data_IF_637526015051
#
_entry.id   IF_637526015051
#
_cell.length_a   1.000
_cell.length_b   1.000
_cell.length_c   1.000
_cell.angle_alpha   90.00
_cell.angle_beta   90.00
_cell.angle_gamma   90.00
#
_symmetry.space_group_name_H-M   'P 1'
#
loop_
_entity.id
_entity.type
_entity.pdbx_description
1 polymer ?
#
# COMPACT_ATOMS: atom_id res chain seq x y z
N UNK A 1 86.69 -7.31 8.84
CA UNK A 1 86.00 -7.40 7.52
C UNK A 1 84.92 -8.20 8.01
N UNK A 2 83.78 -7.98 7.38
CA UNK A 2 82.04 -7.59 7.53
C UNK A 2 81.12 -9.14 6.63
N UNK A 3 80.34 -8.53 7.02
CA UNK A 3 78.83 -8.78 6.30
C UNK A 3 78.23 -9.40 6.50
N UNK A 4 77.15 -10.37 7.92
CA UNK A 4 75.86 -10.89 7.41
C UNK A 4 75.41 -9.61 7.68
N UNK A 5 74.74 -8.85 6.70
CA UNK A 5 73.71 -8.42 6.60
C UNK A 5 73.39 -7.83 4.48
N UNK A 6 72.60 -8.95 4.41
CA UNK A 6 71.69 -8.41 3.36
C UNK A 6 70.40 -9.30 2.81
N UNK A 7 69.88 -10.28 3.97
CA UNK A 7 68.41 -11.33 3.40
C UNK A 7 67.45 -11.05 4.17
N UNK A 8 67.24 -9.28 5.00
CA UNK A 8 66.13 -9.30 6.05
C UNK A 8 65.50 -8.27 5.21
N UNK A 9 65.64 -7.41 4.03
CA UNK A 9 65.18 -6.49 3.85
C UNK A 9 64.19 -6.92 2.38
N UNK A 10 64.50 -7.90 1.68
CA UNK A 10 63.66 -7.97 0.54
C UNK A 10 62.57 -8.87 0.55
N UNK A 11 62.26 -9.35 1.91
CA UNK A 11 61.01 -9.69 2.15
C UNK A 11 59.74 -8.92 2.54
N UNK A 12 60.34 -8.02 3.40
CA UNK A 12 59.30 -6.61 3.76
C UNK A 12 58.48 -6.16 2.46
N UNK A 13 59.87 -5.71 1.86
CA UNK A 13 59.34 -5.33 0.11
C UNK A 13 57.96 -5.72 -0.61
N UNK A 14 58.31 -7.19 -0.55
CA UNK A 14 57.19 -7.59 -1.11
C UNK A 14 55.49 -7.79 -0.46
N UNK A 15 55.57 -7.71 0.70
CA UNK A 15 53.70 -7.64 1.54
C UNK A 15 53.64 -6.44 2.01
N UNK A 16 54.73 -5.06 1.69
CA UNK A 16 53.88 -4.04 1.53
C UNK A 16 53.54 -3.82 0.56
N UNK A 17 53.65 -4.40 -0.81
CA UNK A 17 53.68 -3.68 -2.15
C UNK A 17 52.37 -4.78 -2.44
N UNK A 18 52.19 -5.97 -1.87
CA UNK A 18 50.81 -6.74 -2.01
C UNK A 18 50.00 -6.00 -1.00
N UNK A 19 49.90 -5.54 -0.27
CA UNK A 19 49.31 -4.62 1.06
C UNK A 19 48.96 -3.58 0.41
N UNK A 20 49.83 -2.64 -0.44
CA UNK A 20 48.92 -1.66 -1.17
C UNK A 20 48.57 -1.88 -2.72
N UNK A 21 48.40 -2.86 -3.15
CA UNK A 21 48.00 -3.35 -4.66
C UNK A 21 46.31 -4.05 -3.97
N UNK A 22 46.26 -4.36 -2.62
CA UNK A 22 44.82 -5.16 -2.60
C UNK A 22 44.08 -3.70 -1.42
N UNK A 23 45.29 -2.75 -1.06
CA UNK A 23 44.36 -1.45 -1.02
C UNK A 23 43.58 -1.10 -1.46
N UNK A 24 44.27 -0.64 -2.56
CA UNK A 24 43.63 -0.07 -4.15
C UNK A 24 42.45 -0.75 -4.76
N UNK A 25 42.24 -1.91 -4.47
CA UNK A 25 41.35 -2.78 -4.62
C UNK A 25 40.19 -2.96 -3.99
N UNK A 26 39.98 -2.30 -2.53
CA UNK A 26 38.99 -1.58 -1.92
C UNK A 26 38.84 -0.08 -2.73
N UNK A 27 38.48 -0.09 -3.40
CA UNK A 27 37.27 0.80 -4.14
C UNK A 27 36.14 0.57 -3.50
N UNK A 28 35.98 1.21 -2.38
CA UNK A 28 34.54 0.68 -1.81
C UNK A 28 34.24 1.55 -2.93
N UNK A 29 33.59 0.74 -3.54
CA UNK A 29 32.34 0.75 -4.55
C UNK A 29 30.92 1.43 -3.19
N UNK A 30 31.70 2.61 -2.53
CA UNK A 30 30.76 3.52 -2.26
C UNK A 30 29.74 4.29 -3.55
N UNK A 31 28.59 3.46 -3.74
CA UNK A 31 27.53 4.20 -4.50
C UNK A 31 27.46 5.42 -3.58
N UNK A 32 27.99 6.38 -4.27
CA UNK A 32 27.43 8.02 -3.76
C UNK A 32 26.39 7.68 -3.53
N UNK A 33 25.02 7.32 -2.77
CA UNK A 33 23.82 7.52 -2.53
C UNK A 33 23.63 9.22 -3.29
N UNK A 34 22.95 9.11 -4.24
CA UNK A 34 22.43 10.25 -5.12
C UNK A 34 21.14 10.48 -3.72
N UNK A 35 21.06 11.68 -2.62
CA UNK A 35 21.07 12.01 -2.09
C UNK A 35 19.22 12.21 -2.93
N UNK A 36 18.07 11.39 -1.81
CA UNK A 36 16.69 11.76 -2.55
C UNK A 36 16.31 13.69 -2.19
N UNK A 37 15.74 14.20 -2.73
CA UNK A 37 14.88 15.03 -2.41
C UNK A 37 14.50 15.61 -0.89
N UNK A 38 14.24 14.28 -0.73
CA UNK A 38 13.11 14.18 0.59
C UNK A 38 13.49 13.42 1.35
N UNK A 39 13.51 13.77 3.04
CA UNK A 39 13.90 13.18 4.01
C UNK A 39 12.51 12.54 4.13
N UNK A 40 12.38 11.57 4.94
CA UNK A 40 10.89 10.83 5.48
C UNK A 40 11.15 10.44 6.78
N UNK A 41 9.88 10.88 8.25
CA UNK A 41 10.37 10.64 9.45
C UNK A 41 8.38 9.95 9.44
N UNK A 42 8.45 9.51 10.23
CA UNK A 42 7.12 8.50 11.05
C UNK A 42 6.72 8.99 12.68
N UNK A 43 5.89 10.39 12.75
CA UNK A 43 5.39 10.36 13.72
C UNK A 43 3.85 10.22 14.23
N UNK A 44 3.08 9.93 14.66
CA UNK A 44 1.76 10.16 15.68
C UNK A 44 0.73 10.02 14.36
N UNK A 45 1.02 8.58 13.67
CA UNK A 45 0.14 8.26 12.36
C UNK A 45 0.87 8.78 11.06
N UNK A 46 1.73 10.07 11.67
CA UNK A 46 1.69 10.67 9.89
C UNK A 46 3.15 10.48 9.38
N UNK A 47 3.14 10.66 8.09
CA UNK A 47 4.33 10.65 7.69
C UNK A 47 4.40 12.10 7.37
N UNK A 48 5.93 12.12 7.97
CA UNK A 48 6.43 13.70 7.81
C UNK A 48 7.74 14.10 6.50
N UNK A 49 7.43 15.16 6.15
CA UNK A 49 8.02 14.96 4.62
C UNK A 49 9.27 16.38 4.70
N UNK A 50 10.35 16.30 4.57
CA UNK A 50 11.58 17.51 4.78
C UNK A 50 11.72 17.56 3.70
N UNK A 51 11.80 18.46 2.39
CA UNK A 51 12.63 18.82 1.37
C UNK A 51 13.67 19.16 1.65
N UNK A 52 15.08 19.07 0.72
CA UNK A 52 16.56 19.29 1.30
C UNK A 52 16.43 20.92 1.39
N UNK A 53 15.69 21.68 1.03
CA UNK A 53 15.55 22.94 0.82
C UNK A 53 15.06 23.32 2.34
N UNK A 54 13.88 22.77 2.57
CA UNK A 54 13.20 22.59 3.40
C UNK A 54 13.96 22.87 5.26
N UNK A 55 13.79 23.58 6.41
CA UNK A 55 14.66 23.17 7.14
C UNK A 55 13.88 22.35 8.28
N UNK A 56 12.83 22.13 7.50
CA UNK A 56 12.09 21.71 9.01
C UNK A 56 10.73 20.47 8.17
N UNK A 57 10.57 19.29 8.83
CA UNK A 57 9.65 18.37 8.59
C UNK A 57 8.33 18.56 8.93
N UNK A 58 7.29 18.57 7.58
CA UNK A 58 6.15 18.86 7.77
C UNK A 58 4.89 17.37 7.41
N UNK A 59 4.07 17.44 7.78
CA UNK A 59 3.00 16.57 7.58
C UNK A 59 2.67 16.12 6.01
N UNK A 60 2.82 15.35 5.92
CA UNK A 60 1.97 14.91 4.63
C UNK A 60 0.89 14.17 4.75
N UNK A 61 -0.38 15.12 3.38
CA UNK A 61 -1.69 14.02 3.62
C UNK A 61 -1.43 13.62 1.91
N UNK A 62 -1.27 12.45 2.11
CA UNK A 62 -1.21 11.46 0.32
C UNK A 62 -2.47 11.64 -0.11
N UNK A 63 -2.24 12.03 -1.35
CA UNK A 63 -3.17 12.08 -2.65
C UNK A 63 -2.64 11.66 -3.67
N UNK A 64 -2.84 9.99 -3.86
CA UNK A 64 -2.50 9.77 -4.50
C UNK A 64 -2.88 9.39 -5.43
N UNK A 65 -2.49 8.41 -7.11
CA UNK A 65 -3.50 7.78 -7.65
C UNK A 65 -2.87 6.64 -8.94
N UNK A 66 -3.17 5.61 -9.01
CA UNK A 66 -2.67 4.73 -9.86
C UNK A 66 -2.45 4.66 -11.17
N UNK A 67 -3.22 5.07 -11.72
CA UNK A 67 -3.21 5.46 -13.47
C UNK A 67 -3.60 7.24 -13.44
N UNK A 68 -3.60 7.90 -14.29
CA UNK A 68 -4.31 9.42 -14.61
C UNK A 68 -5.05 8.97 -15.98
N UNK A 69 -6.38 8.87 -15.91
CA UNK A 69 -7.06 8.66 -16.70
C UNK A 69 -6.69 9.88 -17.84
N UNK A 70 -7.19 9.33 -19.05
CA UNK A 70 -6.95 9.62 -20.27
C UNK A 70 -5.27 10.38 -21.12
N UNK A 71 -4.18 10.06 -19.72
CA UNK A 71 -2.72 10.10 -20.34
C UNK A 71 -2.12 8.49 -19.80
N UNK A 72 -1.89 8.53 -21.04
CA UNK A 72 -0.74 6.67 -20.95
C UNK A 72 0.71 6.78 -20.96
N UNK A 73 1.18 6.64 -19.71
CA UNK A 73 2.83 6.33 -19.13
C UNK A 73 3.12 5.76 -20.36
N UNK A 74 4.38 6.38 -20.92
CA UNK A 74 5.10 6.03 -21.86
C UNK A 74 6.82 6.31 -21.83
N UNK A 75 7.54 5.22 -22.00
CA UNK A 75 9.07 5.60 -22.49
C UNK A 75 9.62 6.32 -23.56
N UNK A 76 8.64 6.07 -24.50
CA UNK A 76 8.99 7.34 -25.95
C UNK A 76 9.21 8.38 -25.40
N UNK A 77 10.17 8.76 -26.32
CA UNK A 77 10.26 10.45 -26.84
C UNK A 77 9.25 10.68 -27.70
N UNK A 78 8.69 12.06 -26.83
CA UNK A 78 7.47 12.76 -27.86
C UNK A 78 8.01 13.17 -29.30
N UNK A 79 7.42 12.91 -30.62
CA UNK A 79 8.06 13.28 -31.43
C UNK A 79 8.37 14.59 -31.88
N UNK A 80 7.71 15.44 -31.32
CA UNK A 80 7.75 17.27 -31.62
C UNK A 80 7.30 17.75 -30.27
N UNK A 81 8.10 18.89 -30.28
CA UNK A 81 7.53 20.19 -29.06
C UNK A 81 6.03 20.16 -28.84
N UNK A 82 4.95 19.89 -30.03
CA UNK A 82 3.49 20.17 -29.57
C UNK A 82 3.03 19.15 -29.20
N UNK A 83 3.77 18.01 -29.78
CA UNK A 83 3.21 16.57 -28.82
C UNK A 83 3.39 16.26 -27.46
N UNK A 84 4.82 16.97 -27.13
CA UNK A 84 4.89 17.47 -25.53
C UNK A 84 4.38 18.52 -24.81
N UNK A 85 3.92 19.20 -25.52
CA UNK A 85 2.77 20.36 -24.84
C UNK A 85 1.36 19.78 -24.60
N UNK A 86 1.31 19.22 -25.26
CA UNK A 86 -0.29 18.46 -25.45
C UNK A 86 -0.57 17.90 -24.35
N UNK A 87 0.71 16.74 -24.37
CA UNK A 87 0.99 15.46 -23.42
C UNK A 87 1.17 16.26 -21.69
N UNK A 88 1.85 17.19 -21.96
CA UNK A 88 1.88 17.79 -20.75
C UNK A 88 0.77 18.64 -19.99
N UNK A 89 0.72 19.02 -20.98
CA UNK A 89 -1.13 20.04 -20.43
C UNK A 89 -1.79 18.86 -20.27
N UNK A 90 -1.95 18.00 -20.89
CA UNK A 90 -3.50 17.36 -20.37
C UNK A 90 -3.18 16.41 -18.58
N UNK A 91 -2.03 15.85 -18.83
CA UNK A 91 -1.12 15.16 -17.65
C UNK A 91 -1.51 16.63 -16.47
N UNK A 92 -1.32 17.60 -16.68
CA UNK A 92 -1.22 18.18 -15.83
C UNK A 92 -2.78 18.92 -15.18
N UNK A 93 -3.24 19.22 -16.00
CA UNK A 93 -4.73 19.24 -15.87
C UNK A 93 -5.24 17.96 -14.91
N UNK A 94 -5.25 16.65 -15.37
CA UNK A 94 -6.11 15.60 -14.80
C UNK A 94 -5.16 15.40 -13.79
N UNK A 95 -3.65 15.25 -13.28
CA UNK A 95 -3.24 14.87 -12.35
C UNK A 95 -3.09 16.08 -10.88
N UNK A 96 -3.58 17.81 -11.77
CA UNK A 96 -3.64 18.80 -10.50
C UNK A 96 -3.94 18.15 -8.93
N UNK A 97 -5.10 17.25 -8.71
CA UNK A 97 -5.36 17.30 -7.42
C UNK A 97 -4.75 16.56 -6.82
N UNK A 98 -3.68 15.65 -7.37
CA UNK A 98 -3.05 14.40 -6.83
C UNK A 98 -1.58 15.43 -6.49
N UNK A 99 -1.41 14.53 -5.47
CA UNK A 99 0.36 15.26 -4.69
C UNK A 99 1.32 13.87 -5.03
N UNK A 100 0.64 12.88 -5.44
CA UNK A 100 1.14 11.47 -5.96
C UNK A 100 0.93 10.69 -7.32
N UNK A 101 1.66 9.62 -7.81
CA UNK A 101 1.57 9.08 -9.10
C UNK A 101 2.01 7.67 -9.06
N UNK A 102 1.55 6.79 -9.18
CA UNK A 102 2.28 5.62 -9.72
C UNK A 102 3.02 5.76 -11.22
N UNK A 103 4.06 5.61 -10.79
CA UNK A 103 5.00 5.74 -12.34
C UNK A 103 6.13 4.45 -12.04
N UNK A 104 6.20 3.97 -13.68
CA UNK A 104 7.19 2.90 -13.82
C UNK A 104 8.63 3.49 -14.03
N UNK A 105 9.39 3.29 -13.50
CA UNK A 105 10.80 3.24 -13.68
C UNK A 105 11.08 3.45 -15.27
N UNK A 106 11.50 4.50 -15.60
CA UNK A 106 11.70 4.47 -17.18
C UNK A 106 10.82 5.43 -17.84
N UNK A 107 9.47 5.63 -17.66
CA UNK A 107 8.01 6.20 -17.85
C UNK A 107 8.18 7.82 -17.39
N UNK A 108 8.99 8.53 -16.98
CA UNK A 108 8.87 9.21 -16.11
C UNK A 108 8.93 10.68 -17.18
N UNK A 109 8.66 11.91 -17.18
CA UNK A 109 8.87 13.04 -17.82
C UNK A 109 8.79 14.13 -17.09
N UNK A 110 9.61 15.34 -17.57
CA UNK A 110 10.56 16.10 -16.88
C UNK A 110 8.66 17.16 -16.30
N UNK A 111 8.01 17.12 -17.04
CA UNK A 111 6.80 17.83 -16.61
C UNK A 111 5.63 17.13 -15.39
N UNK A 112 6.06 15.56 -14.65
CA UNK A 112 5.77 14.82 -13.46
C UNK A 112 6.59 15.44 -12.41
N UNK A 113 7.49 16.24 -12.69
CA UNK A 113 8.33 16.37 -11.32
C UNK A 113 8.07 16.91 -10.22
N UNK A 114 7.15 17.85 -10.14
CA UNK A 114 6.45 18.33 -8.93
C UNK A 114 5.50 17.33 -8.10
N UNK A 115 5.55 16.02 -8.91
CA UNK A 115 4.92 14.97 -8.24
C UNK A 115 5.96 13.81 -7.30
N UNK A 116 5.10 13.61 -6.54
CA UNK A 116 5.87 12.09 -5.63
C UNK A 116 5.71 10.71 -6.39
N UNK A 117 6.60 10.52 -6.76
CA UNK A 117 6.51 9.14 -8.02
C UNK A 117 6.57 8.06 -7.06
N UNK A 118 5.81 7.12 -7.00
CA UNK A 118 5.10 5.66 -6.58
C UNK A 118 6.02 4.57 -7.27
N UNK A 119 6.77 4.08 -6.85
CA UNK A 119 7.36 3.06 -7.60
C UNK A 119 6.83 1.79 -6.94
N UNK A 120 6.58 0.29 -7.86
CA UNK A 120 5.94 -0.65 -7.62
C UNK A 120 6.76 -1.83 -7.76
N UNK A 121 8.25 -2.27 -8.10
CA UNK A 121 8.87 -2.96 -8.59
C UNK A 121 8.71 -4.68 -7.85
N UNK A 122 8.51 -4.91 -6.46
CA UNK A 122 8.51 -5.81 -5.89
C UNK A 122 7.82 -7.19 -6.39
N UNK A 123 6.33 -6.91 -6.69
CA UNK A 123 5.53 -7.94 -7.76
C UNK A 123 6.56 -8.56 -8.73
N UNK A 124 6.73 -7.73 -9.01
CA UNK A 124 7.71 -8.32 -10.76
C UNK A 124 9.36 -9.37 -10.43
N UNK A 125 9.83 -8.45 -9.46
CA UNK A 125 10.95 -9.18 -8.91
C UNK A 125 11.28 -10.39 -7.95
N UNK A 126 10.14 -10.31 -7.44
CA UNK A 126 9.39 -11.95 -6.90
C UNK A 126 9.47 -12.95 -7.36
N UNK A 127 8.34 -12.77 -8.54
CA UNK A 127 8.37 -13.47 -9.51
C UNK A 127 9.45 -13.77 -10.29
N UNK A 128 10.42 -13.02 -10.92
CA UNK A 128 11.79 -13.40 -11.75
C UNK A 128 12.61 -14.20 -10.80
N UNK A 129 12.17 -13.96 -9.57
CA UNK A 129 12.98 -14.93 -8.44
C UNK A 129 12.47 -16.24 -8.64
N UNK A 130 11.45 -16.40 -8.41
CA UNK A 130 10.61 -18.19 -7.72
C UNK A 130 10.23 -18.51 -9.05
N UNK A 131 10.06 -17.90 -10.02
CA UNK A 131 9.65 -18.78 -11.76
C UNK A 131 11.08 -19.42 -12.14
N UNK A 132 12.21 -18.74 -11.98
CA UNK A 132 13.38 -20.01 -12.07
C UNK A 132 13.30 -20.74 -11.65
N UNK A 133 12.64 -20.82 -10.45
CA UNK A 133 12.99 -22.33 -9.78
C UNK A 133 12.23 -23.68 -10.10
N UNK A 134 13.12 -24.77 -11.09
CA UNK A 134 12.17 -25.94 -12.04
C UNK A 134 11.82 -26.64 -11.43
N UNK A 135 11.95 -27.08 -10.14
CA UNK A 135 11.13 -27.84 -9.19
C UNK A 135 9.89 -27.63 -9.05
N UNK A 136 9.54 -26.11 -9.13
CA UNK A 136 8.22 -25.77 -8.74
C UNK A 136 7.25 -26.29 -9.96
N UNK A 137 5.83 -26.58 -9.23
CA UNK A 137 4.67 -26.92 -9.83
C UNK A 137 4.20 -26.23 -10.87
N UNK A 138 3.29 -26.03 -11.93
CA UNK A 138 2.85 -25.73 -12.65
C UNK A 138 1.65 -26.31 -12.25
N UNK A 139 0.25 -25.15 -12.90
CA UNK A 139 -1.03 -25.74 -12.65
C UNK A 139 -1.50 -25.21 -11.93
N UNK A 140 -2.82 -25.74 -10.87
CA UNK A 140 -4.03 -24.82 -9.98
C UNK A 140 -3.27 -24.87 -8.90
N UNK A 141 -2.32 -25.93 -8.04
CA UNK A 141 -1.46 -25.76 -7.33
C UNK A 141 -0.29 -25.09 -6.67
N UNK A 142 0.41 -24.57 -7.50
CA UNK A 142 1.05 -23.88 -8.10
C UNK A 142 1.33 -22.70 -6.92
N UNK A 143 0.50 -22.29 -6.58
CA UNK A 143 0.59 -20.78 -5.47
C UNK A 143 0.78 -21.45 -4.20
N UNK A 144 0.29 -22.83 -3.98
CA UNK A 144 0.81 -23.19 -2.44
C UNK A 144 2.12 -23.42 -2.39
N UNK A 145 2.81 -24.16 -3.45
CA UNK A 145 3.93 -24.55 -3.51
C UNK A 145 4.83 -23.53 -3.32
N UNK A 146 4.65 -22.56 -4.34
CA UNK A 146 5.45 -20.95 -4.25
C UNK A 146 5.33 -20.52 -2.78
N UNK A 147 4.64 -20.39 -2.21
CA UNK A 147 4.34 -19.77 -0.95
C UNK A 147 5.20 -20.83 0.20
N UNK A 148 5.50 -22.07 -0.07
CA UNK A 148 6.15 -23.38 0.87
C UNK A 148 8.14 -23.03 0.53
N UNK A 149 7.88 -22.76 -0.98
CA UNK A 149 9.61 -22.49 -1.36
C UNK A 149 10.14 -21.58 -1.09
N UNK A 150 9.06 -20.17 -1.04
CA UNK A 150 9.25 -18.82 -0.30
C UNK A 150 9.77 -18.85 1.15
N UNK A 151 9.25 -19.66 2.03
CA UNK A 151 9.44 -19.78 3.18
C UNK A 151 11.19 -20.95 3.66
N UNK A 152 11.60 -21.14 2.24
CA UNK A 152 13.10 -22.05 2.55
C UNK A 152 14.05 -20.96 2.27
N UNK A 153 13.43 -20.23 1.24
CA UNK A 153 14.78 -19.61 0.61
C UNK A 153 14.92 -18.31 1.09
N UNK A 154 13.50 -17.49 2.18
CA UNK A 154 13.44 -16.35 2.23
C UNK A 154 15.05 -15.52 3.12
N UNK A 155 15.55 -16.88 3.70
CA UNK A 155 16.72 -16.48 4.12
C UNK A 155 18.23 -16.65 3.63
N UNK A 156 18.36 -17.07 2.14
CA UNK A 156 19.37 -17.72 1.87
C UNK A 156 19.92 -17.08 0.92
N UNK A 157 21.75 -16.96 1.04
CA UNK A 157 22.48 -15.92 0.27
C UNK A 157 21.91 -15.86 -1.46
N UNK A 158 21.59 -16.75 -2.05
CA UNK A 158 20.77 -16.35 -3.55
C UNK A 158 20.02 -15.37 -3.24
N UNK A 159 18.87 -15.69 -2.53
CA UNK A 159 17.45 -14.78 -2.82
C UNK A 159 17.65 -13.11 -2.16
N UNK A 160 18.58 -13.12 -1.13
CA UNK A 160 19.47 -11.64 -0.77
C UNK A 160 20.59 -11.34 -1.88
N UNK A 161 21.07 -11.74 -2.82
CA UNK A 161 21.87 -11.00 -4.00
C UNK A 161 20.75 -11.23 -5.12
N UNK A 162 19.97 -11.89 -5.32
CA UNK A 162 18.95 -11.35 -6.13
C UNK A 162 18.15 -10.38 -5.90
N UNK A 163 17.34 -9.72 -4.97
CA UNK A 163 17.05 -8.67 -4.39
C UNK A 163 17.93 -7.65 -4.29
N UNK A 164 19.47 -7.64 -3.63
CA UNK A 164 20.15 -6.34 -3.54
C UNK A 164 20.48 -6.10 -5.54
N UNK A 165 20.67 -7.23 -6.46
CA UNK A 165 20.80 -6.99 -8.05
C UNK A 165 19.78 -6.19 -8.18
N UNK A 166 18.49 -6.40 -8.15
CA UNK A 166 17.60 -5.41 -8.35
C UNK A 166 16.92 -3.94 -7.79
N UNK A 167 17.21 -4.22 -6.74
CA UNK A 167 17.41 -2.78 -5.97
C UNK A 167 18.25 -1.80 -6.44
N UNK A 168 19.63 -2.37 -6.42
CA UNK A 168 20.96 -1.36 -7.34
C UNK A 168 20.42 -0.94 -8.41
N UNK A 169 19.88 -2.20 -9.46
CA UNK A 169 19.08 -1.96 -10.70
C UNK A 169 18.27 -0.89 -10.57
N UNK A 170 17.60 -0.98 -10.18
CA UNK A 170 16.42 0.58 -9.66
C UNK A 170 16.36 1.40 -9.29
N UNK A 171 17.68 1.46 -7.94
CA UNK A 171 18.28 3.06 -8.04
C UNK A 171 19.03 3.53 -9.24
N UNK A 172 19.59 3.14 -10.27
CA UNK A 172 19.74 3.62 -11.08
C UNK A 172 18.88 4.28 -12.33
N UNK A 173 17.86 3.73 -11.73
CA UNK A 173 16.85 4.23 -12.77
C UNK A 173 15.73 4.99 -12.65
N UNK A 174 15.96 5.16 -11.27
CA UNK A 174 14.58 6.18 -10.28
C UNK A 174 13.75 7.36 -11.34
N UNK A 175 12.68 7.43 -11.04
CA UNK A 175 12.28 8.78 -12.54
C UNK A 175 12.91 10.17 -11.98
N UNK A 176 13.27 10.17 -10.55
CA UNK A 176 13.10 11.70 -10.02
C UNK A 176 14.25 10.98 -8.31
N UNK A 177 14.43 12.13 -7.86
CA UNK A 177 14.52 12.33 -6.58
C UNK A 177 13.48 12.43 -5.53
N UNK A 178 12.23 12.69 -5.83
CA UNK A 178 11.06 12.29 -5.47
C UNK A 178 10.13 11.21 -5.35
N UNK A 179 10.22 9.63 -4.65
CA UNK A 179 9.92 9.15 -4.83
C UNK A 179 9.48 8.06 -3.68
N UNK A 180 8.53 7.36 -3.55
CA UNK A 180 8.65 6.33 -2.36
C UNK A 180 8.82 5.12 -3.01
N UNK A 181 8.75 3.84 -2.38
CA UNK A 181 8.19 2.73 -2.80
C UNK A 181 6.88 1.98 -2.35
N UNK A 182 6.29 1.30 -3.25
CA UNK A 182 4.77 0.69 -3.17
C UNK A 182 5.21 -1.01 -3.09
N UNK A 183 4.91 -1.49 -2.35
CA UNK A 183 5.33 -3.16 -2.30
C UNK A 183 4.54 -4.30 -2.88
N UNK A 184 4.29 -5.39 -2.54
CA UNK A 184 3.61 -6.36 -3.60
C UNK A 184 2.29 -5.79 -3.18
N UNK A 185 1.47 -5.94 -4.27
CA UNK A 185 -0.07 -5.64 -3.84
C UNK A 185 -0.44 -6.91 -3.67
N UNK A 186 -1.85 -6.03 -2.52
CA UNK A 186 -2.18 -7.38 -2.02
C UNK A 186 -1.95 -8.53 -1.01
N UNK A 187 -0.51 -8.19 -0.53
CA UNK A 187 0.78 -9.07 -0.15
C UNK A 187 0.14 -10.05 0.63
N UNK A 188 -0.77 -10.23 1.26
CA UNK A 188 -1.86 -11.22 2.20
C UNK A 188 -2.87 -11.73 1.40
N UNK A 189 -2.72 -11.59 0.79
CA UNK A 189 -4.04 -12.14 -0.37
C UNK A 189 -3.41 -13.14 -1.17
N UNK A 190 -2.26 -13.09 -1.28
CA UNK A 190 -1.71 -13.83 -2.32
C UNK A 190 -1.10 -13.04 -3.42
N UNK A 191 -1.45 -11.46 -3.58
CA UNK A 191 -1.35 -10.27 -4.45
C UNK A 191 -1.08 -10.88 -6.05
N UNK A 192 -0.06 -11.37 -6.59
CA UNK A 192 0.65 -11.77 -7.32
C UNK A 192 0.44 -13.61 -7.75
N UNK A 193 -0.44 -14.42 -6.27
CA UNK A 193 -1.03 -15.75 -6.54
C UNK A 193 -2.10 -15.77 -5.61
N UNK A 194 -2.84 -16.71 -5.71
CA UNK A 194 -3.74 -17.50 -4.86
C UNK A 194 -3.73 -17.69 -3.19
N UNK A 195 -2.22 -17.53 -2.80
CA UNK A 195 -2.01 -17.92 -1.51
C UNK A 195 -0.84 -16.91 -1.18
N UNK A 196 -1.24 -16.46 0.21
CA UNK A 196 -0.62 -15.41 0.86
C UNK A 196 1.16 -15.16 0.68
N UNK A 197 1.58 -14.67 0.28
CA UNK A 197 2.66 -13.96 0.23
C UNK A 197 3.01 -14.16 1.78
N UNK A 198 4.35 -15.32 2.05
CA UNK A 198 4.88 -14.98 3.72
C UNK A 198 5.32 -13.67 4.17
N UNK A 199 4.66 -13.52 5.50
CA UNK A 199 5.65 -11.87 5.79
C UNK A 199 7.02 -11.48 6.36
N UNK A 200 7.68 -12.50 6.09
CA UNK A 200 9.09 -12.72 6.42
C UNK A 200 9.58 -12.18 5.16
N UNK A 201 8.96 -12.67 3.63
CA UNK A 201 9.47 -12.08 2.60
C UNK A 201 8.91 -10.81 2.63
N UNK A 202 8.01 -9.99 2.72
CA UNK A 202 8.00 -8.60 2.76
C UNK A 202 9.09 -8.04 3.92
N UNK A 203 8.85 -8.14 4.90
CA UNK A 203 10.16 -8.13 6.61
C UNK A 203 11.51 -8.16 4.89
N UNK A 204 11.91 -9.03 4.52
CA UNK A 204 12.93 -9.39 3.85
C UNK A 204 13.25 -8.16 2.42
N UNK A 205 11.75 -8.08 2.00
CA UNK A 205 12.16 -7.16 0.75
C UNK A 205 12.51 -5.64 1.08
N UNK A 206 12.13 -5.30 2.38
CA UNK A 206 11.80 -3.77 3.48
C UNK A 206 13.42 -3.85 3.76
N UNK A 207 14.24 -4.91 4.20
CA UNK A 207 14.84 -4.88 5.02
C UNK A 207 15.90 -4.71 4.00
N UNK A 208 16.12 -5.47 2.87
CA UNK A 208 17.36 -5.15 1.66
C UNK A 208 17.31 -4.10 0.61
N UNK A 209 15.82 -3.50 0.66
CA UNK A 209 15.76 -1.79 0.53
C UNK A 209 16.37 -1.25 1.37
N UNK A 210 16.04 -0.81 2.03
CA UNK A 210 16.51 -0.04 2.94
C UNK A 210 18.17 0.07 3.55
N UNK A 211 18.87 -0.77 2.98
CA UNK A 211 20.24 -1.27 3.32
C UNK A 211 20.99 -0.66 2.06
N UNK A 212 20.26 0.21 0.92
CA UNK A 212 20.58 0.72 -0.31
C UNK A 212 19.90 2.15 -0.28
N UNK A 213 19.01 1.95 -0.01
CA UNK A 213 17.99 3.67 0.43
C UNK A 213 17.60 3.44 1.32
N UNK A 214 18.48 4.13 2.96
CA UNK A 214 17.98 4.25 4.18
C UNK A 214 16.65 5.43 4.38
N UNK A 215 16.44 6.26 3.20
CA UNK A 215 15.71 7.01 3.15
C UNK A 215 13.87 6.81 2.82
N UNK A 216 14.19 5.30 2.32
CA UNK A 216 13.12 4.70 1.76
C UNK A 216 11.73 4.48 2.18
N UNK A 217 10.53 5.53 1.89
CA UNK A 217 9.58 5.33 2.97
C UNK A 217 8.48 3.93 1.46
N UNK A 218 7.99 2.94 2.39
CA UNK A 218 7.26 1.92 1.87
C UNK A 218 6.08 1.75 1.92
N UNK A 219 5.15 2.08 1.19
CA UNK A 219 3.51 1.93 1.29
C UNK A 219 3.38 0.73 0.88
N UNK A 220 2.66 -0.24 2.17
CA UNK A 220 1.98 -1.69 1.79
C UNK A 220 0.75 -1.63 1.91
N UNK A 221 0.18 -2.01 0.41
CA UNK A 221 -1.48 -2.41 -0.17
C UNK A 221 -1.54 -4.29 0.53
N UNK A 222 -1.87 -4.21 1.69
CA UNK A 222 -1.97 -5.61 2.44
C UNK A 222 -3.26 -6.54 2.20
N UNK A 223 -4.26 -6.01 1.47
CA UNK A 223 -5.39 -6.83 1.06
C UNK A 223 -6.05 -6.17 -0.17
N UNK A 224 -6.70 -6.77 -0.32
CA UNK A 224 -8.18 -6.69 -1.72
C UNK A 224 -9.70 -6.75 -1.05
N UNK A 225 -9.63 -7.25 -0.19
CA UNK A 225 -10.90 -7.55 1.35
C UNK A 225 -10.61 -7.67 2.93
N UNK A 226 -10.75 -8.25 3.75
CA UNK A 226 -11.04 -8.41 4.68
C UNK A 226 -11.51 -9.59 5.29
N UNK A 227 -12.22 -10.34 4.53
CA UNK A 227 -12.93 -11.32 4.97
C UNK A 227 -12.15 -12.47 5.49
N UNK A 228 -11.15 -12.88 4.99
CA UNK A 228 -10.39 -13.79 5.31
C UNK A 228 -8.96 -13.87 4.36
N UNK A 229 -8.16 -14.74 4.35
CA UNK A 229 -6.95 -15.10 3.53
C UNK A 229 -6.18 -16.55 4.08
N UNK A 230 -5.36 -17.15 3.22
CA UNK A 230 -4.70 -18.34 3.29
C UNK A 230 -3.80 -18.29 4.16
N UNK A 231 -3.32 -17.15 5.47
CA UNK A 231 -2.43 -16.99 6.01
C UNK A 231 -3.22 -17.18 7.23
N UNK A 232 -4.45 -16.93 7.17
CA UNK A 232 -5.42 -17.18 8.48
C UNK A 232 -5.64 -18.63 8.66
N UNK A 233 -5.66 -19.48 7.30
CA UNK A 233 -5.82 -20.57 7.18
C UNK A 233 -4.54 -21.48 8.44
N UNK A 234 -3.09 -20.91 7.55
CA UNK A 234 -1.83 -21.64 7.72
C UNK A 234 -1.87 -21.28 9.47
N UNK A 235 -1.81 -20.50 9.96
CA UNK A 235 -2.40 -20.03 11.46
C UNK A 235 -2.70 -20.72 12.09
N UNK A 236 -3.75 -20.74 11.64
CA UNK A 236 -4.49 -21.87 12.39
C UNK A 236 -4.38 -23.59 12.49
N UNK A 237 -4.05 -23.60 11.14
CA UNK A 237 -3.87 -25.39 10.99
C UNK A 237 -2.21 -25.59 11.77
N UNK A 238 -1.16 -24.11 12.15
CA UNK A 238 -0.24 -25.03 12.89
C UNK A 238 -0.07 -24.39 14.63
N UNK A 239 -1.52 -24.55 14.37
CA UNK A 239 -1.89 -24.44 16.27
C UNK A 239 -1.90 -25.96 16.52
N UNK A 240 -2.00 -26.80 15.88
CA UNK A 240 -2.79 -27.85 15.56
C UNK A 240 -1.19 -28.79 14.99
N UNK A 241 -0.86 -28.35 14.24
CA UNK A 241 0.12 -29.01 13.57
C UNK A 241 1.83 -28.79 13.32
N UNK A 242 2.52 -29.22 13.12
CA UNK A 242 3.50 -28.51 13.39
C UNK A 242 4.12 -27.77 11.86
N UNK A 243 3.73 -28.43 10.76
CA UNK A 243 4.29 -28.05 9.47
C UNK A 243 2.91 -28.05 8.71
N UNK A 244 3.14 -27.69 7.87
CA UNK A 244 1.93 -27.63 6.35
C UNK A 244 2.38 -29.07 5.79
N UNK A 245 1.64 -29.59 4.73
CA UNK A 245 1.55 -30.97 4.02
C UNK A 245 2.65 -30.41 3.03
N UNK A 246 3.06 -31.82 2.03
CA UNK A 246 3.97 -30.89 0.84
C UNK A 246 2.90 -30.85 -0.23
N UNK A 247 1.71 -31.86 -0.04
CA UNK A 247 0.74 -31.08 -1.29
C UNK A 247 -0.35 -30.11 -0.25
N UNK A 248 -1.34 -29.47 -0.69
CA UNK A 248 -2.67 -28.72 -0.17
C UNK A 248 -3.17 -29.66 0.15
N UNK A 249 -3.63 -29.25 1.90
CA UNK A 249 -4.56 -30.10 2.48
C UNK A 249 -5.69 -30.52 2.09
N UNK A 250 -6.36 -30.95 0.60
CA UNK A 250 -7.32 -30.70 0.38
C UNK A 250 -8.62 -31.52 1.08
N UNK A 251 -8.25 -32.40 1.92
CA UNK A 251 -9.31 -33.27 2.54
C UNK A 251 -9.86 -32.21 3.78
N UNK A 252 -9.39 -30.93 3.65
CA UNK A 252 -9.98 -29.94 4.68
C UNK A 252 -10.73 -28.81 4.19
N UNK A 253 -11.19 -28.68 2.51
CA UNK A 253 -11.61 -28.14 1.49
C UNK A 253 -13.28 -29.08 1.40
N UNK A 254 -14.02 -28.04 1.18
CA UNK A 254 -15.29 -28.83 0.74
C UNK A 254 -15.33 -29.58 -1.13
N UNK A 255 -16.04 -30.24 -1.55
CA UNK A 255 -15.52 -30.96 -2.72
C UNK A 255 -16.28 -30.30 -3.80
N UNK A 256 -17.06 -29.33 -3.66
CA UNK A 256 -17.50 -28.17 -4.47
C UNK A 256 -16.37 -27.18 -4.52
N UNK A 257 -15.22 -27.08 -4.21
CA UNK A 257 -13.94 -26.10 -4.06
C UNK A 257 -12.83 -26.63 -4.84
N UNK A 258 -13.07 -28.38 -4.60
CA UNK A 258 -11.96 -28.91 -5.47
C UNK A 258 -12.43 -28.87 -7.06
N UNK A 259 -14.18 -29.26 -7.15
CA UNK A 259 -14.34 -29.47 -8.40
C UNK A 259 -14.84 -27.38 -8.87
N UNK A 260 -13.82 -26.75 -8.74
CA UNK A 260 -13.58 -25.54 -9.11
C UNK A 260 -12.36 -25.24 -9.80
N UNK A 261 -12.33 -23.80 -10.77
CA UNK A 261 -11.78 -23.34 -11.47
C UNK A 261 -10.14 -23.41 -10.73
N UNK A 262 -10.27 -22.46 -9.21
CA UNK A 262 -9.59 -22.45 -8.23
C UNK A 262 -9.86 -22.88 -7.13
N UNK A 263 -9.76 -24.39 -7.12
CA UNK A 263 -9.42 -25.03 -5.70
C UNK A 263 -8.90 -24.92 -4.44
N UNK A 264 -7.62 -23.96 -4.54
CA UNK A 264 -6.87 -23.09 -3.34
C UNK A 264 -7.90 -22.10 -2.47
N UNK A 265 -8.75 -21.52 -3.01
CA UNK A 265 -9.80 -20.51 -2.63
C UNK A 265 -10.35 -21.39 -1.07
N UNK A 266 -11.03 -22.26 -1.78
CA UNK A 266 -11.10 -23.18 -0.45
C UNK A 266 -10.31 -22.98 0.85
N UNK A 267 -9.42 -22.70 0.97
CA UNK A 267 -8.57 -22.64 2.20
C UNK A 267 -8.48 -20.79 2.67
N UNK A 268 -8.90 -19.80 2.20
CA UNK A 268 -9.10 -18.88 2.18
C UNK A 268 -10.37 -18.67 3.41
N UNK A 269 -10.06 -18.81 4.80
CA UNK A 269 -10.89 -18.01 5.93
C UNK A 269 -10.80 -16.97 6.95
N UNK A 270 -11.42 -16.69 7.89
CA UNK A 270 -11.37 -15.43 8.68
C UNK A 270 -10.58 -16.32 9.92
N UNK A 271 -10.69 -15.24 11.16
CA UNK A 271 -9.93 -15.70 12.00
C UNK A 271 -10.46 -16.36 12.96
N UNK A 272 -11.65 -17.05 12.60
CA UNK A 272 -12.39 -18.08 13.51
C UNK A 272 -12.39 -19.24 12.51
N UNK A 273 -12.11 -19.30 11.19
CA UNK A 273 -12.01 -20.07 10.43
C UNK A 273 -13.05 -20.41 9.39
N UNK A 274 -14.13 -19.58 9.70
CA UNK A 274 -15.61 -18.88 8.85
C UNK A 274 -15.12 -18.98 7.16
N UNK A 275 -15.55 -19.56 6.21
CA UNK A 275 -14.83 -19.55 4.85
C UNK A 275 -15.27 -18.20 4.15
N UNK A 276 -14.09 -17.68 3.55
CA UNK A 276 -14.29 -16.42 2.79
C UNK A 276 -15.42 -16.99 1.41
N UNK A 277 -15.25 -17.74 0.75
CA UNK A 277 -15.58 -18.15 -0.62
C UNK A 277 -16.80 -19.93 -0.53
N UNK A 278 -17.96 -19.39 -1.03
CA UNK A 278 -18.66 -20.86 -1.31
C UNK A 278 -18.86 -21.15 -3.02
N UNK A 279 -18.66 -22.17 -2.94
CA UNK A 279 -18.87 -22.96 -4.48
C UNK A 279 -20.15 -23.47 -4.71
N UNK A 280 -20.40 -22.81 -6.26
CA UNK A 280 -21.35 -23.75 -6.89
C UNK A 280 -21.32 -23.83 -8.24
N UNK A 281 -21.40 -25.02 -9.03
CA UNK A 281 -21.47 -25.37 -10.36
C UNK A 281 -19.32 -24.95 -11.22
N UNK A 282 -18.63 -25.10 -10.33
CA UNK A 282 -17.51 -24.84 -10.78
C UNK A 282 -16.97 -23.29 -10.54
N UNK A 283 -18.01 -22.73 -10.17
CA UNK A 283 -17.89 -21.10 -9.69
C UNK A 283 -18.10 -20.88 -8.20
N UNK A 284 -17.01 -19.81 -7.58
CA UNK A 284 -17.32 -18.97 -6.10
C UNK A 284 -17.65 -17.49 -6.34
N UNK A 285 -18.31 -17.52 -5.19
CA UNK A 285 -18.81 -16.49 -4.57
C UNK A 285 -18.51 -15.70 -3.32
N UNK A 286 -18.10 -14.90 -2.54
CA UNK A 286 -18.28 -14.48 -1.25
C UNK A 286 -19.16 -15.17 -0.60
N UNK A 287 -18.73 -16.01 0.92
CA UNK A 287 -19.69 -16.13 2.26
C UNK A 287 -20.28 -14.68 2.05
N UNK A 288 -22.07 -14.98 2.46
CA UNK A 288 -22.80 -13.61 2.69
C UNK A 288 -22.75 -13.99 4.78
N UNK A 289 -22.62 -13.18 5.08
CA UNK A 289 -22.51 -13.26 7.05
C UNK A 289 -23.25 -11.85 7.04
N UNK A 290 -24.39 -12.19 7.69
CA UNK A 290 -25.10 -10.63 8.61
C UNK A 290 -24.17 -9.62 8.39
N UNK A 291 -24.14 -8.22 8.90
CA UNK A 291 -23.45 -6.90 9.19
C UNK A 291 -22.96 -6.99 10.13
N UNK A 292 -23.03 -7.44 11.67
CA UNK A 292 -22.26 -7.33 12.54
C UNK A 292 -20.90 -8.84 12.86
N UNK A 293 -21.65 -9.81 12.09
CA UNK A 293 -20.64 -10.72 11.93
C UNK A 293 -19.58 -10.15 11.04
N UNK A 294 -19.83 -9.76 9.65
CA UNK A 294 -19.14 -9.27 8.66
C UNK A 294 -18.27 -8.15 9.16
N UNK A 295 -18.65 -7.14 9.84
CA UNK A 295 -17.80 -6.19 11.03
C UNK A 295 -16.74 -6.55 11.85
N UNK A 296 -17.14 -7.72 12.55
CA UNK A 296 -16.10 -8.81 13.43
C UNK A 296 -15.00 -9.36 12.76
N UNK A 297 -15.44 -9.65 11.69
CA UNK A 297 -14.51 -10.45 10.90
C UNK A 297 -13.55 -9.42 10.22
N UNK A 298 -14.06 -8.33 9.65
CA UNK A 298 -13.28 -7.33 8.83
C UNK A 298 -12.77 -7.18 9.95
N UNK A 299 -12.71 -6.47 11.31
CA UNK A 299 -12.10 -5.94 11.97
C UNK A 299 -10.28 -6.82 12.34
N UNK A 300 -11.05 -8.04 13.34
CA UNK A 300 -10.21 -8.75 13.65
C UNK A 300 -8.88 -9.56 12.50
N UNK A 301 -9.74 -10.17 11.77
CA UNK A 301 -8.83 -9.95 10.05
C UNK A 301 -7.62 -9.23 9.91
N UNK A 302 -8.06 -7.78 9.66
CA UNK A 302 -7.29 -6.98 9.02
C UNK A 302 -6.18 -6.47 10.10
N UNK A 303 -6.54 -6.51 11.24
CA UNK A 303 -5.61 -6.67 12.64
C UNK A 303 -4.64 -7.81 12.45
N UNK A 304 -4.86 -8.66 12.70
CA UNK A 304 -3.72 -10.00 12.77
C UNK A 304 -3.15 -9.93 11.64
N UNK A 305 -3.47 -9.78 10.25
CA UNK A 305 -3.18 -9.54 9.32
C UNK A 305 -1.95 -8.28 9.19
N UNK A 306 -2.21 -7.31 9.41
CA UNK A 306 -1.12 -5.72 9.63
C UNK A 306 -0.21 -5.87 10.66
N UNK A 307 -0.73 -6.84 12.08
CA UNK A 307 0.11 -7.49 12.93
C UNK A 307 1.65 -8.45 12.33
N UNK A 308 1.15 -9.06 11.72
CA UNK A 308 2.03 -9.99 11.30
C UNK A 308 3.09 -9.40 9.93
N UNK A 309 2.26 -8.45 9.23
CA UNK A 309 3.05 -7.69 7.99
C UNK A 309 3.96 -6.50 8.52
N UNK A 310 3.76 -6.33 9.87
CA UNK A 310 4.35 -5.11 10.16
C UNK A 310 6.10 -4.94 9.48
N UNK A 311 6.66 -5.67 9.49
CA UNK A 311 7.99 -5.26 9.54
C UNK A 311 7.95 -5.19 7.61
N UNK A 312 7.02 -5.34 7.31
CA UNK A 312 7.02 -5.27 5.10
C UNK A 312 7.46 -3.93 4.95
N UNK A 313 6.76 -2.63 5.91
CA UNK A 313 7.22 -1.57 5.35
C UNK A 313 6.18 -0.31 6.15
N UNK A 314 6.14 0.72 6.03
CA UNK A 314 6.44 2.28 6.61
C UNK A 314 4.75 2.52 7.08
N UNK A 315 4.20 3.05 6.02
CA UNK A 315 2.88 2.88 5.78
C UNK A 315 2.06 1.68 5.18
N UNK A 316 0.73 2.27 5.92
CA UNK A 316 -0.19 0.60 4.97
C UNK A 316 -0.97 1.18 4.57
N UNK A 317 -2.21 0.10 3.89
CA UNK A 317 -3.70 0.31 3.04
C UNK A 317 -3.91 -1.18 2.94
N UNK A 318 -5.59 -0.50 2.31
CA UNK A 318 -6.24 -1.86 1.92
C UNK A 318 -6.73 -1.58 0.57
N UNK A 319 -6.96 -2.02 -0.52
CA UNK A 319 -8.03 -1.63 -1.66
C UNK A 319 -9.47 -2.05 -2.05
N UNK A 320 -10.44 -2.52 -0.75
CA UNK A 320 -11.64 -2.79 -0.95
C UNK A 320 -12.71 -2.65 -0.82
N UNK A 321 -12.73 -2.13 -2.45
CA UNK A 321 -13.67 -1.31 -3.19
C UNK A 321 -15.04 -1.63 -3.12
N UNK A 322 -15.49 -3.48 -3.35
CA UNK A 322 -16.78 -3.68 -3.10
C UNK A 322 -17.50 -3.38 -1.66
N UNK A 323 -16.35 -3.79 -0.54
CA UNK A 323 -16.74 -3.89 0.26
C UNK A 323 -17.00 -2.35 1.02
N UNK A 324 -16.74 -1.75 0.73
CA UNK A 324 -16.32 -0.72 1.37
C UNK A 324 -17.72 0.41 0.49
N UNK A 325 -18.16 -0.12 -0.77
CA UNK A 325 -19.36 0.07 -1.01
C UNK A 325 -19.94 -0.45 -0.30
N UNK A 326 -20.49 -1.35 -0.46
CA UNK A 326 -21.55 -2.36 0.07
C UNK A 326 -21.88 -1.60 1.86
N UNK A 327 -20.83 -0.89 2.27
CA UNK A 327 -21.36 -0.97 3.93
C UNK A 327 -19.91 0.48 4.12
N UNK A 328 -20.10 1.65 4.15
CA UNK A 328 -19.33 2.86 4.37
C UNK A 328 -18.27 2.71 5.46
N UNK A 329 -18.90 1.96 6.66
CA UNK A 329 -18.40 1.97 7.94
C UNK A 329 -17.15 1.34 7.89
N UNK A 330 -16.97 0.59 7.24
CA UNK A 330 -16.17 -0.43 7.23
C UNK A 330 -13.97 0.29 6.74
N UNK A 331 -14.72 1.62 5.76
CA UNK A 331 -13.68 2.51 6.15
C UNK A 331 -13.13 2.59 7.14
N UNK A 332 -13.61 3.14 7.71
CA UNK A 332 -13.72 3.52 9.06
C UNK A 332 -12.78 2.10 10.33
N UNK A 333 -13.76 1.29 10.08
CA UNK A 333 -12.88 -0.31 11.13
C UNK A 333 -11.68 -0.86 10.47
N UNK A 334 -11.63 -0.41 9.27
CA UNK A 334 -10.21 -1.03 8.71
C UNK A 334 -8.66 -0.02 9.37
N UNK A 335 -9.34 1.54 9.70
CA UNK A 335 -8.05 2.27 9.98
C UNK A 335 -7.93 2.10 11.10
N UNK A 336 -9.17 1.85 11.95
CA UNK A 336 -9.07 1.13 14.06
C UNK A 336 -8.10 -0.21 13.39
N UNK A 337 -8.42 -1.20 12.75
CA UNK A 337 -8.03 -2.45 12.98
C UNK A 337 -6.59 -2.58 12.39
N UNK A 338 -5.78 -1.53 11.70
CA UNK A 338 -4.96 -1.48 11.38
C UNK A 338 -4.13 -0.47 12.09
N UNK A 339 -4.21 0.30 12.50
CA UNK A 339 -3.90 0.56 14.31
C UNK A 339 -3.50 0.23 15.25
N UNK A 340 -4.59 -0.74 15.55
CA UNK A 340 -4.49 -1.82 16.66
C UNK A 340 -3.03 -2.81 16.51
N UNK A 341 -3.56 -3.32 14.76
CA UNK A 341 -2.32 -4.37 14.18
C UNK A 341 -1.17 -3.81 14.43
N UNK A 342 -0.93 -2.58 13.95
CA UNK A 342 0.59 -1.62 13.54
C UNK A 342 1.28 -1.08 14.22
N UNK A 343 0.27 0.05 15.44
CA UNK A 343 0.65 0.45 16.38
C UNK A 343 0.30 2.08 15.94
N UNK A 344 -0.03 2.85 16.58
CA UNK A 344 -1.01 4.20 16.55
C UNK A 344 0.22 4.86 15.58
N UNK A 345 1.70 4.88 15.66
CA UNK A 345 2.46 5.79 15.05
C UNK A 345 2.52 5.39 13.68
N UNK A 346 2.32 4.31 12.93
CA UNK A 346 1.91 3.93 11.84
C UNK A 346 0.79 4.71 10.74
N UNK A 347 1.27 5.69 9.61
CA UNK A 347 0.57 5.88 8.83
C UNK A 347 -0.17 5.39 8.23
N UNK A 348 -1.37 5.28 7.73
CA UNK A 348 -2.96 4.53 6.86
C UNK A 348 -2.56 5.62 6.12
N UNK A 349 -2.72 4.76 4.55
CA UNK A 349 -3.15 5.30 3.57
C UNK A 349 -4.27 4.44 2.93
N UNK A 350 -5.61 4.96 2.53
CA UNK A 350 -6.30 3.84 2.21
C UNK A 350 -7.00 4.26 0.04
N UNK A 351 -6.89 2.94 -0.56
CA UNK A 351 -7.45 2.50 -1.56
C UNK A 351 -9.02 3.02 -1.80
N UNK A 352 -9.35 4.22 -2.96
CA UNK A 352 -10.73 3.94 -2.78
C UNK A 352 -11.16 3.92 -4.68
N UNK A 353 -11.95 3.17 -5.27
CA UNK A 353 -12.39 3.35 -6.53
C UNK A 353 -12.76 4.91 -7.42
N UNK A 354 -11.68 5.03 -8.01
CA UNK A 354 -11.89 6.19 -8.87
C UNK A 354 -12.00 6.01 -10.08
N UNK A 355 -12.28 5.11 -10.76
CA UNK A 355 -12.66 4.08 -11.87
C UNK A 355 -14.05 4.16 -11.73
N UNK A 356 -14.78 3.89 -10.84
CA UNK A 356 -16.03 3.07 -10.45
C UNK A 356 -16.04 1.49 -10.98
N UNK A 357 -15.37 0.58 -10.56
CA UNK A 357 -15.30 -0.58 -10.85
C UNK A 357 -16.23 -1.45 -9.79
N UNK A 358 -16.97 -0.68 -8.54
CA UNK A 358 -17.47 -1.17 -7.29
C UNK A 358 -19.37 -0.59 -8.38
N UNK A 359 -19.06 0.31 -8.41
CA UNK A 359 -20.28 1.39 -9.08
C UNK A 359 -21.07 0.02 -9.64
N UNK A 360 -22.81 0.08 -9.60
CA UNK A 360 -23.63 -0.16 -9.99
C UNK A 360 -23.92 0.08 -11.25
N UNK A 361 -24.72 -0.25 -12.11
CA UNK A 361 -25.06 0.09 -13.78
C UNK A 361 -25.98 1.09 -13.49
N UNK A 362 -26.73 0.63 -12.63
CA UNK A 362 -27.71 1.75 -12.53
C UNK A 362 -27.59 2.74 -11.28
N UNK A 363 -26.43 3.13 -10.96
CA UNK A 363 -26.03 4.41 -10.19
C UNK A 363 -25.11 5.20 -11.17
N UNK A 364 -25.70 6.75 -11.24
CA UNK A 364 -24.88 8.07 -11.50
C UNK A 364 -23.34 7.67 -10.69
N UNK A 365 -22.18 8.13 -11.52
CA UNK A 365 -21.12 8.95 -11.31
C UNK A 365 -21.18 9.89 -10.03
N UNK A 366 -22.10 10.87 -10.27
CA UNK A 366 -21.90 11.32 -9.22
C UNK A 366 -22.70 11.24 -7.67
N UNK A 367 -23.75 10.25 -7.64
CA UNK A 367 -24.03 9.46 -6.58
C UNK A 367 -23.04 8.69 -5.83
N UNK A 368 -22.64 8.19 -6.66
CA UNK A 368 -21.34 6.64 -6.67
C UNK A 368 -19.72 7.63 -5.50
N UNK A 369 -20.14 8.84 -6.22
CA UNK A 369 -18.60 9.47 -5.70
C UNK A 369 -19.36 10.43 -4.78
N UNK A 370 -21.10 10.24 -4.21
CA UNK A 370 -21.20 10.84 -2.55
C UNK A 370 -20.55 10.16 -1.75
N UNK A 371 -20.68 8.64 -1.81
CA UNK A 371 -20.52 7.27 -1.28
C UNK A 371 -18.86 7.35 -0.88
N UNK A 372 -17.93 7.07 -1.90
CA UNK A 372 -16.74 7.41 -2.05
C UNK A 372 -16.06 8.84 -1.69
N UNK A 373 -16.74 9.81 -1.25
CA UNK A 373 -16.83 10.74 0.06
C UNK A 373 -16.83 10.55 1.33
N UNK A 374 -18.13 10.17 1.29
CA UNK A 374 -18.24 9.25 2.82
C UNK A 374 -17.37 8.30 3.69
N UNK A 375 -16.98 7.64 2.08
CA UNK A 375 -15.93 6.48 2.89
C UNK A 375 -14.23 7.40 3.62
N UNK A 376 -14.27 8.03 2.42
CA UNK A 376 -13.21 8.88 2.38
C UNK A 376 -12.76 9.67 3.88
N UNK A 377 -13.85 9.93 4.01
CA UNK A 377 -14.03 11.51 5.42
C UNK A 377 -14.29 10.05 6.75
N UNK A 378 -14.66 9.24 6.53
CA UNK A 378 -14.79 8.18 7.76
C UNK A 378 -13.60 7.58 7.67
N UNK A 379 -12.62 7.32 6.86
CA UNK A 379 -11.33 6.68 7.20
C UNK A 379 -10.45 7.78 7.69
N UNK A 380 -10.86 9.37 7.19
CA UNK A 380 -10.16 10.45 7.76
C UNK A 380 -10.35 10.63 9.45
N UNK A 381 -11.74 10.74 10.02
CA UNK A 381 -12.08 10.74 10.89
C UNK A 381 -11.73 9.37 12.17
N UNK A 382 -11.43 8.20 11.83
CA UNK A 382 -10.29 7.44 12.11
C UNK A 382 -9.09 7.64 11.94
N UNK A 383 -8.71 8.42 11.17
CA UNK A 383 -7.54 9.05 11.13
C UNK A 383 -6.37 8.60 10.48
N UNK A 384 -6.93 8.12 9.22
CA UNK A 384 -6.13 8.08 8.12
C UNK A 384 -5.12 9.13 7.75
N UNK A 385 -4.49 9.23 7.51
CA UNK A 385 -3.63 10.29 6.73
C UNK A 385 -3.24 10.14 5.38
N UNK A 386 -3.48 9.76 4.41
CA UNK A 386 -3.70 9.40 2.96
C UNK A 386 -4.54 8.66 2.11
N UNK A 387 -4.99 9.14 1.36
CA UNK A 387 -6.02 8.04 -0.03
C UNK A 387 -5.20 8.05 -1.07
N UNK A 388 -5.30 6.88 -1.91
CA UNK A 388 -5.48 6.60 -2.75
C UNK A 388 -6.57 6.24 -3.44
N UNK A 389 -5.99 6.23 -5.04
CA UNK A 389 -7.07 6.09 -6.07
C UNK A 389 -6.92 5.04 -6.96
N UNK A 390 -7.38 3.83 -6.76
CA UNK A 390 -7.31 2.71 -8.52
C UNK A 390 -8.18 3.70 -9.56
N UNK A 391 -7.41 3.48 -10.21
CA UNK A 391 -7.85 4.24 -11.59
C UNK A 391 -7.27 3.50 -13.06
N UNK A 392 -8.14 3.14 -14.40
CA UNK A 392 -7.62 3.15 -15.36
C UNK A 392 -6.92 3.92 -16.24
N UNK A 393 -6.71 3.70 -17.27
CA UNK A 393 -6.29 4.60 -18.77
C UNK A 393 -7.53 4.54 -19.16
N UNK A 394 -8.86 5.01 -18.95
CA UNK A 394 -9.96 5.27 -20.03
C UNK A 394 -9.69 6.67 -20.15
N UNK A 395 -10.51 7.02 -21.31
CA UNK A 395 -10.16 8.27 -22.22
C UNK A 395 -11.61 9.05 -21.91
N UNK A 396 -12.25 7.98 -21.62
CA UNK A 396 -14.08 8.74 -21.13
C UNK A 396 -14.18 7.99 -19.37
N UNK A 397 -13.47 8.45 -18.02
CA UNK A 397 -14.03 7.80 -17.22
C UNK A 397 -14.89 8.50 -16.36
N UNK A 398 -15.99 8.63 -16.53
CA UNK A 398 -17.41 9.31 -15.79
C UNK A 398 -17.28 9.28 -14.46
N UNK A 399 -16.91 8.09 -13.97
CA UNK A 399 -16.33 8.47 -12.31
C UNK A 399 -15.39 9.27 -11.88
N UNK A 400 -14.34 8.76 -12.71
CA UNK A 400 -13.74 10.01 -12.59
C UNK A 400 -13.60 11.62 -12.49
N UNK A 401 -13.95 11.69 -13.64
CA UNK A 401 -14.62 13.27 -13.78
C UNK A 401 -15.48 14.23 -13.19
N UNK A 402 -16.39 12.57 -12.36
CA UNK A 402 -17.22 13.11 -11.23
C UNK A 402 -16.20 13.42 -10.06
N UNK A 403 -15.82 12.61 -9.78
CA UNK A 403 -14.33 12.98 -8.81
C UNK A 403 -14.00 13.90 -8.66
N UNK A 404 -13.31 14.43 -9.81
CA UNK A 404 -12.56 16.06 -9.88
C UNK A 404 -13.19 17.27 -8.72
N UNK A 405 -13.99 17.35 -8.95
CA UNK A 405 -14.97 18.60 -7.90
C UNK A 405 -14.60 18.12 -6.28
N UNK A 406 -14.70 16.89 -6.08
CA UNK A 406 -14.45 16.10 -4.49
C UNK A 406 -13.07 16.47 -4.09
N UNK A 407 -12.13 16.16 -5.06
CA UNK A 407 -10.71 16.23 -4.71
C UNK A 407 -10.39 17.82 -4.47
N UNK A 408 -11.21 18.37 -5.56
CA UNK A 408 -11.03 19.57 -4.64
C UNK A 408 -11.49 20.47 -3.63
N UNK A 409 -12.59 19.88 -3.53
CA UNK A 409 -12.94 20.07 -2.11
C UNK A 409 -12.20 19.32 -0.96
N UNK A 410 -11.81 18.52 -1.37
CA UNK A 410 -10.24 17.51 0.00
C UNK A 410 -9.44 18.18 0.17
N UNK A 411 -8.48 18.76 -1.03
CA UNK A 411 -7.39 19.78 -1.03
C UNK A 411 -7.82 21.01 -0.61
N UNK A 412 -8.82 21.82 -0.64
CA UNK A 412 -8.89 22.66 0.26
C UNK A 412 -9.33 22.57 2.05
N UNK A 413 -9.72 21.39 2.11
CA UNK A 413 -9.83 21.22 3.80
C UNK A 413 -8.79 19.85 3.79
N UNK A 414 -7.45 20.04 3.00
CA UNK A 414 -5.77 18.93 4.11
C UNK A 414 -5.66 20.13 5.21
N UNK A 415 -5.80 21.56 5.09
CA UNK A 415 -5.19 22.04 6.22
C UNK A 415 -5.83 22.01 7.50
N UNK A 416 -6.86 21.81 7.33
CA UNK A 416 -7.82 20.96 8.73
C UNK A 416 -7.22 19.60 9.18
N UNK A 417 -7.34 19.02 8.01
CA UNK A 417 -7.14 17.44 8.49
C UNK A 417 -5.89 17.30 9.08
N UNK A 418 -4.78 18.20 8.64
CA UNK A 418 -3.49 18.69 9.31
C UNK A 418 -3.53 19.01 11.01
N UNK A 419 -4.45 19.21 11.26
CA UNK A 419 -4.73 20.05 12.35
C UNK A 419 -4.55 18.25 13.56
N UNK A 420 -4.43 19.44 14.59
CA UNK A 420 -4.26 18.43 16.10
C UNK A 420 -5.17 17.50 16.51
N UNK A 421 -5.53 16.55 15.84
CA UNK A 421 -7.08 15.96 16.57
C UNK A 421 -7.23 15.98 18.11
N UNK A 422 -8.32 16.66 18.97
CA UNK A 422 -8.85 16.64 20.00
C UNK A 422 -9.35 15.47 20.79
N UNK A 423 -10.09 14.60 19.70
CA UNK A 423 -11.21 14.22 20.03
C UNK A 423 -11.97 13.52 19.02
N UNK A 424 -12.40 12.01 19.00
CA UNK A 424 -13.03 11.56 18.22
C UNK A 424 -13.87 11.06 18.71
N UNK A 425 -15.32 10.81 17.77
CA UNK A 425 -16.75 10.09 18.63
C UNK A 425 -17.11 9.21 17.56
N UNK A 426 -17.66 8.04 17.61
CA UNK A 426 -18.48 7.33 16.84
C UNK A 426 -19.65 6.45 17.82
N UNK A 427 -20.36 6.92 16.82
CA UNK A 427 -21.32 6.29 17.38
C UNK A 427 -22.82 5.72 16.44
N UNK A 428 -22.53 4.40 15.97
CA UNK A 428 -23.25 3.88 14.79
C UNK A 428 -22.86 3.96 13.66
N UNK A 429 -23.48 4.87 12.81
CA UNK A 429 -22.99 5.40 11.21
C UNK A 429 -22.57 7.18 12.01
N UNK A 430 -22.92 7.81 12.77
CA UNK A 430 -22.55 9.02 13.11
C UNK A 430 -20.85 8.73 13.58
N UNK A 431 -19.85 9.59 12.56
CA UNK A 431 -18.84 9.38 13.13
C UNK A 431 -18.17 10.95 12.62
N UNK A 432 -17.36 11.37 13.88
CA UNK A 432 -17.03 12.63 14.11
C UNK A 432 -15.57 12.53 14.99
N UNK A 433 -14.87 13.63 13.85
CA UNK A 433 -13.42 14.12 14.55
C UNK A 433 -13.74 15.60 14.86
N UNK A 434 -12.76 16.11 15.95
CA UNK A 434 -12.34 17.34 16.07
C UNK A 434 -11.12 17.78 16.50
N UNK A 435 -10.90 19.14 15.38
CA UNK A 435 -9.78 19.26 15.42
C UNK A 435 -9.20 20.84 15.75
N UNK A 436 -8.11 21.07 16.18
CA UNK A 436 -7.60 22.59 16.88
C UNK A 436 -6.43 22.97 16.15
N UNK A 437 -6.09 24.44 15.76
CA UNK A 437 -4.97 24.75 15.65
C UNK A 437 -4.29 24.73 16.90
N UNK A 438 -2.69 25.56 16.38
CA UNK A 438 -2.41 26.63 17.64
C UNK A 438 -2.55 27.77 18.30
N UNK A 439 -3.64 28.51 17.46
CA UNK A 439 -4.45 29.41 17.93
C UNK A 439 -5.86 29.01 18.86
N UNK A 440 -5.93 27.84 18.84
CA UNK A 440 -7.03 27.29 19.92
C UNK A 440 -8.51 27.17 19.45
N UNK A 441 -8.41 27.66 17.73
CA UNK A 441 -9.66 27.24 16.90
C UNK A 441 -10.07 25.98 16.59
N UNK A 442 -11.21 25.91 16.86
CA UNK A 442 -11.72 24.30 16.42
C UNK A 442 -12.58 24.13 15.73
N UNK A 443 -12.26 22.93 14.69
CA UNK A 443 -12.93 22.37 13.77
C UNK A 443 -13.94 21.33 13.50
N UNK A 444 -14.63 21.05 13.40
CA UNK A 444 -15.82 19.27 13.38
C UNK A 444 -15.15 18.67 11.41
N UNK A 445 -15.03 17.60 11.36
CA UNK A 445 -15.21 16.76 10.85
C UNK A 445 -16.41 15.75 11.01
N UNK A 446 -17.54 15.85 10.47
CA UNK A 446 -18.32 14.45 10.49
C UNK A 446 -18.90 14.03 9.55
N UNK A 447 -19.44 12.51 9.27
CA UNK A 447 -19.75 11.73 8.24
C UNK A 447 -20.89 10.94 9.18
N UNK A 448 -21.97 10.80 7.77
CA UNK A 448 -22.94 9.76 8.27
C UNK A 448 -22.54 8.73 7.07
N UNK A 449 -22.30 7.27 7.84
CA UNK A 449 -22.21 6.34 7.23
C UNK A 449 -23.34 5.25 6.89
N UNK A 450 -24.61 5.98 6.72
CA UNK A 450 -25.87 5.23 6.38
C UNK A 450 -25.99 6.01 5.13
N UNK A 451 -26.68 4.81 4.45
CA UNK A 451 -27.79 4.90 3.38
C UNK A 451 -28.55 5.18 3.15
N UNK A 452 -29.46 5.19 3.91
CA UNK A 452 -30.86 5.76 4.05
C UNK A 452 -31.28 6.38 5.10
N UNK A 453 -30.28 6.49 6.61
CA UNK A 453 -30.97 7.12 7.38
C UNK A 453 -30.35 8.54 7.33
N UNK A 454 -30.86 9.37 7.98
CA UNK A 454 -31.02 10.83 8.58
C UNK A 454 -30.29 10.73 10.41
N UNK A 455 -29.23 11.41 10.61
CA UNK A 455 -28.54 11.25 11.72
C UNK A 455 -28.45 12.65 12.63
N UNK A 456 -28.98 12.72 13.58
CA UNK A 456 -28.62 14.13 14.49
C UNK A 456 -27.20 14.78 14.62
N UNK A 457 -27.07 15.38 14.13
CA UNK A 457 -25.85 16.19 14.62
C UNK A 457 -25.88 16.84 15.94
N UNK A 458 -25.58 16.61 17.25
CA UNK A 458 -26.06 17.55 18.47
C UNK A 458 -24.82 18.11 19.04
N UNK A 459 -24.27 18.87 18.16
CA UNK A 459 -23.03 19.25 18.94
C UNK A 459 -23.35 20.96 18.99
N UNK A 460 -22.71 21.49 19.91
CA UNK A 460 -23.19 22.78 20.41
C UNK A 460 -22.23 23.81 19.52
N UNK A 461 -22.51 25.12 19.00
CA UNK A 461 -22.48 26.14 18.11
C UNK A 461 -22.62 25.46 16.84
N UNK A 462 -23.10 24.46 16.08
CA UNK A 462 -23.41 24.17 14.79
C UNK A 462 -24.74 24.30 14.29
N UNK A 463 -24.45 25.25 13.62
CA UNK A 463 -25.96 25.48 13.06
C UNK A 463 -26.46 23.95 12.02
N UNK A 464 -26.11 23.44 11.41
CA UNK A 464 -26.03 22.10 10.92
C UNK A 464 -27.08 20.98 11.98
N UNK A 465 -28.01 20.62 11.84
CA UNK A 465 -28.47 19.76 13.25
C UNK A 465 -28.54 18.29 12.51
N UNK A 466 -28.53 18.30 11.15
CA UNK A 466 -29.24 16.75 10.58
C UNK A 466 -27.73 16.36 9.60
N UNK A 467 -27.23 15.37 9.18
CA UNK A 467 -26.75 14.65 8.26
C UNK A 467 -27.69 13.64 7.67
N UNK A 468 -27.85 14.39 6.47
CA UNK A 468 -28.60 13.49 5.03
C UNK A 468 -27.35 11.90 5.10
N UNK A 469 -28.10 10.96 4.41
CA UNK A 469 -27.50 9.96 4.09
C UNK A 469 -25.89 9.86 3.59
N UNK A 470 -25.18 9.63 4.02
CA UNK A 470 -23.72 9.81 3.20
C UNK A 470 -23.46 11.11 3.22
N UNK A 471 -23.54 11.92 4.09
CA UNK A 471 -23.20 13.45 3.97
C UNK A 471 -22.02 13.28 5.12
N UNK A 472 -21.35 14.37 4.02
CA UNK A 472 -20.12 14.61 4.54
C UNK A 472 -19.74 16.25 5.74
N UNK A 473 -20.09 17.27 7.02
CA UNK A 473 -19.64 17.94 7.08
C UNK A 473 -18.80 18.47 7.63
N UNK A 474 -17.88 19.34 7.43
CA UNK A 474 -17.07 20.19 7.46
C UNK A 474 -16.85 21.68 7.99
N UNK A 475 -16.39 21.80 9.17
CA UNK A 475 -16.75 23.66 9.64
C UNK A 475 -16.12 23.86 10.58
N UNK A 476 -15.94 25.30 11.02
CA UNK A 476 -15.39 25.89 12.19
C UNK A 476 -16.78 26.13 13.50
N UNK A 477 -15.90 25.58 14.81
CA UNK A 477 -16.93 25.84 15.79
C UNK A 477 -16.85 26.80 16.86
#
# INVERSE_FOLDING_TARGET
>A
MPSHQKNKVMKRISHLMIAALLSILTVNSGFSQRPTDIEWEYDSGWALQKENSGGKFEKLFAIGTWHVPGYIFSDSIETDEQAYQSKASLFKERAAPFNMIFVNPGQQKKYMSDKIHILNPFSSILHSFVDRAPALPKGKDKDYYRSQYMKTIVNSPEFDMHLDSKIKQLLVKLPNEKHIYSHIDEIALGGVSKWAVPPSVGAKINERLKQFDKNALVFVDLLGHSRGSTYLFEKRYLQTHNTLPANPPYKLIDQKALDSEIPLLGFSQAYNGLPVYQFNNGKYSYSEYDVETLKSIWYENTKLIAAAYKESGDVFGINAFRDFFALPVLAGITVDALKEGLGLKTPIWLYFDGNGYAKPADLSAKAYVIMMKCQIYTSIIHGATGILFWNDWSKKPEVFDALLPMLEDLNKNVSIIKLKTIETKVDGDLHIMFKQNAKGEKYIIASNTSKTENIKLNIAKIQKKILQPLEVYISKI
#
